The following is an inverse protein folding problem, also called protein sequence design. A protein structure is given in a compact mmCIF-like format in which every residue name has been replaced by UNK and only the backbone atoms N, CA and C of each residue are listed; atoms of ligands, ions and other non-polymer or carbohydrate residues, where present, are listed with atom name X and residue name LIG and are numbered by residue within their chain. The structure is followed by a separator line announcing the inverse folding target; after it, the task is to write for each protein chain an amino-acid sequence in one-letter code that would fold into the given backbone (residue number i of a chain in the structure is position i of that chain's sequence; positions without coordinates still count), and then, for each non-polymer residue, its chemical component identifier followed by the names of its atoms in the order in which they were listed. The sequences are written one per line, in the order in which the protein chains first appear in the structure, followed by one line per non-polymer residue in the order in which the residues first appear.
data_IF_594545405007
#
_entry.id   IF_594545405007
#
_cell.length_a   1.000
_cell.length_b   1.000
_cell.length_c   1.000
_cell.angle_alpha   90.00
_cell.angle_beta   90.00
_cell.angle_gamma   90.00
#
_symmetry.space_group_name_H-M   'P 1'
#
loop_
_entity.id
_entity.type
_entity.pdbx_description
1 polymer ?
#
# COMPACT_ATOMS: atom_id res chain seq x y z
N UNK A 1 -64.77 3.05 -11.48
CA UNK A 1 -64.06 3.68 -10.53
C UNK A 1 -64.87 5.36 -10.84
N UNK A 2 -65.68 6.29 -10.45
CA UNK A 2 -66.40 6.94 -10.65
C UNK A 2 -65.61 8.40 -10.74
N UNK A 3 -66.01 9.16 -11.69
CA UNK A 3 -65.34 10.82 -11.78
C UNK A 3 -64.90 11.49 -10.63
N UNK A 4 -65.87 11.07 -9.08
CA UNK A 4 -65.85 11.71 -8.13
C UNK A 4 -64.26 11.49 -7.49
N UNK A 5 -63.74 10.10 -7.60
CA UNK A 5 -62.71 9.43 -7.17
C UNK A 5 -61.25 10.20 -7.84
N UNK A 6 -61.47 10.76 -9.24
CA UNK A 6 -60.83 11.53 -9.93
C UNK A 6 -60.68 12.83 -9.67
N UNK A 7 -61.48 13.33 -9.42
CA UNK A 7 -61.30 14.65 -8.91
C UNK A 7 -60.47 14.73 -7.51
N UNK A 8 -61.11 14.16 -6.65
CA UNK A 8 -60.39 13.89 -5.29
C UNK A 8 -59.09 13.87 -5.31
N UNK A 9 -58.11 12.80 -6.13
CA UNK A 9 -57.12 12.47 -6.48
C UNK A 9 -56.38 13.90 -6.98
N UNK A 10 -57.07 14.73 -7.58
CA UNK A 10 -56.25 15.92 -8.33
C UNK A 10 -56.59 17.19 -7.29
N UNK A 11 -57.38 16.81 -6.64
CA UNK A 11 -57.44 18.34 -5.55
C UNK A 11 -56.27 18.88 -5.19
N UNK A 12 -56.07 20.02 -5.01
CA UNK A 12 -54.73 20.64 -4.41
C UNK A 12 -54.84 20.42 -3.12
N UNK A 13 -55.99 20.54 -2.10
CA UNK A 13 -55.83 19.69 -0.90
C UNK A 13 -55.27 18.25 -0.67
N UNK A 14 -55.90 17.73 -1.17
CA UNK A 14 -55.47 16.34 -1.15
C UNK A 14 -53.62 16.08 -1.56
N UNK A 15 -53.59 16.73 -2.43
CA UNK A 15 -52.11 17.34 -2.57
C UNK A 15 -51.36 17.46 -1.66
N UNK A 16 -51.67 19.15 -1.42
CA UNK A 16 -51.34 19.30 -0.18
C UNK A 16 -50.70 18.61 1.47
N UNK A 17 -51.80 17.85 1.66
CA UNK A 17 -51.99 16.49 2.35
C UNK A 17 -50.85 15.18 1.98
N UNK A 18 -51.11 14.54 0.92
CA UNK A 18 -50.13 13.87 1.09
C UNK A 18 -48.69 14.29 0.61
N UNK A 19 -48.01 15.57 -0.20
CA UNK A 19 -46.90 16.05 0.22
C UNK A 19 -46.25 16.53 1.62
N UNK A 20 -47.55 16.61 2.51
CA UNK A 20 -47.48 17.15 3.80
C UNK A 20 -46.85 15.51 4.54
N UNK A 21 -47.58 14.64 4.29
CA UNK A 21 -47.45 13.03 4.75
C UNK A 21 -46.17 12.67 4.04
N UNK A 22 -45.34 12.93 3.43
CA UNK A 22 -44.37 12.22 2.67
C UNK A 22 -42.98 12.53 3.63
N UNK A 23 -43.05 11.72 4.77
CA UNK A 23 -42.04 11.36 5.90
C UNK A 23 -41.24 10.28 4.84
N UNK A 24 -40.88 10.15 3.19
CA UNK A 24 -40.95 8.44 2.86
C UNK A 24 -39.34 9.31 1.98
N UNK A 25 -38.64 8.25 2.17
CA UNK A 25 -37.93 8.73 1.11
C UNK A 25 -37.90 8.59 -0.58
N UNK A 26 -37.75 9.95 -1.17
CA UNK A 26 -37.67 9.84 -2.33
C UNK A 26 -37.20 8.88 -3.31
N UNK A 27 -37.99 8.71 -4.35
CA UNK A 27 -37.01 7.31 -4.90
C UNK A 27 -35.84 7.79 -6.08
N UNK A 28 -35.44 8.57 -6.30
CA UNK A 28 -34.42 9.11 -6.42
C UNK A 28 -33.26 8.94 -5.03
N UNK A 29 -33.54 8.76 -4.01
CA UNK A 29 -33.30 8.81 -2.82
C UNK A 29 -33.02 7.23 -1.96
N UNK A 30 -33.57 6.26 -3.10
CA UNK A 30 -33.69 4.84 -2.46
C UNK A 30 -31.89 4.15 -2.97
N UNK A 31 -30.95 4.58 -3.36
CA UNK A 31 -30.07 3.71 -4.03
C UNK A 31 -29.08 4.50 -2.46
N UNK A 32 -29.07 5.40 -1.78
CA UNK A 32 -28.77 5.80 -0.52
C UNK A 32 -29.01 4.42 0.63
N UNK A 33 -30.02 4.49 0.89
CA UNK A 33 -30.80 3.81 2.05
C UNK A 33 -30.01 2.61 2.42
N UNK A 34 -28.65 1.61 1.47
CA UNK A 34 -28.06 1.11 1.37
C UNK A 34 -26.84 1.23 1.64
N UNK A 35 -26.03 2.48 1.61
CA UNK A 35 -24.87 2.77 1.61
C UNK A 35 -24.79 2.64 3.53
N UNK A 36 -23.67 1.93 3.89
CA UNK A 36 -23.14 2.23 4.80
C UNK A 36 -22.02 3.19 5.31
N UNK A 37 -22.00 3.93 6.54
CA UNK A 37 -21.32 5.21 6.34
C UNK A 37 -19.97 4.47 6.49
N UNK A 38 -19.03 5.20 6.09
CA UNK A 38 -17.23 4.63 5.67
C UNK A 38 -16.97 4.56 7.18
N UNK A 39 -16.19 3.66 7.74
CA UNK A 39 -15.45 2.98 8.75
C UNK A 39 -14.06 3.32 8.36
N UNK A 40 -13.86 3.80 10.08
CA UNK A 40 -11.93 4.18 9.34
C UNK A 40 -11.45 3.03 9.95
N UNK A 41 -10.31 2.15 9.06
CA UNK A 41 -9.59 1.24 9.16
C UNK A 41 -8.18 1.74 8.49
N UNK A 42 -7.33 1.72 9.98
CA UNK A 42 -6.05 2.13 10.30
C UNK A 42 -5.42 0.42 10.12
N UNK A 43 -4.87 -0.23 8.67
CA UNK A 43 -4.56 -1.03 8.63
C UNK A 43 -2.74 -1.27 9.07
N UNK A 44 -2.75 -1.38 10.06
CA UNK A 44 -1.40 -1.97 10.50
C UNK A 44 -0.94 -3.37 10.01
N UNK A 45 -1.04 -3.74 8.88
CA UNK A 45 -0.82 -4.87 8.67
C UNK A 45 1.02 -4.94 8.68
N UNK A 46 1.41 -5.96 9.67
CA UNK A 46 3.36 -6.26 9.59
C UNK A 46 3.79 -5.83 8.57
N UNK A 47 4.50 -5.00 8.73
CA UNK A 47 6.10 -4.25 7.70
C UNK A 47 6.19 -3.66 5.96
N UNK A 48 4.73 -3.54 5.75
CA UNK A 48 4.43 -3.12 4.58
C UNK A 48 3.54 -1.57 4.16
N UNK A 49 3.05 -1.25 4.91
CA UNK A 49 2.33 -0.12 4.02
C UNK A 49 1.33 0.83 5.50
N UNK A 50 1.61 1.98 6.30
CA UNK A 50 0.76 2.41 6.77
C UNK A 50 0.05 3.33 5.83
N UNK A 51 -1.10 2.68 5.75
CA UNK A 51 -2.75 3.43 4.63
C UNK A 51 -3.78 3.74 5.46
N UNK A 52 -3.93 4.82 5.24
CA UNK A 52 -5.39 4.98 5.51
C UNK A 52 -6.51 4.20 4.29
N UNK A 53 -7.25 3.45 4.77
CA UNK A 53 -8.46 2.86 3.74
C UNK A 53 -9.79 3.60 4.15
N UNK A 54 -10.87 3.86 3.59
CA UNK A 54 -11.62 4.85 3.83
C UNK A 54 -12.63 4.32 2.36
N UNK A 55 -13.43 2.98 2.47
CA UNK A 55 -14.53 2.60 1.11
C UNK A 55 -15.12 3.98 0.88
N UNK A 56 -14.87 4.82 0.19
CA UNK A 56 -15.51 5.61 -1.05
C UNK A 56 -16.20 5.54 -2.23
N UNK A 57 -15.70 4.29 -2.62
CA UNK A 57 -15.87 3.91 -3.98
C UNK A 57 -17.03 4.02 -4.54
N UNK A 58 -17.65 3.16 -3.51
CA UNK A 58 -19.20 2.48 -3.63
C UNK A 58 -20.32 4.14 -3.42
N UNK A 59 -20.36 4.97 -2.11
CA UNK A 59 -21.00 5.77 -2.13
C UNK A 59 -20.54 7.12 -3.03
N UNK A 60 -19.13 7.17 -3.51
CA UNK A 60 -18.86 8.03 -4.78
C UNK A 60 -19.80 8.10 -5.69
N UNK A 61 -19.58 6.77 -6.26
CA UNK A 61 -20.18 6.31 -7.66
C UNK A 61 -21.66 6.46 -7.30
N UNK A 62 -22.20 6.54 -6.06
CA UNK A 62 -23.63 6.98 -6.21
C UNK A 62 -23.96 8.21 -6.17
N UNK A 63 -23.25 9.33 -5.54
CA UNK A 63 -23.28 10.59 -5.34
C UNK A 63 -23.05 11.34 -6.60
N UNK A 64 -22.29 10.90 -7.23
CA UNK A 64 -21.71 11.30 -8.59
C UNK A 64 -22.71 11.45 -9.56
N UNK A 65 -23.59 9.89 -9.77
CA UNK A 65 -25.10 9.92 -10.34
C UNK A 65 -25.86 11.16 -10.37
N UNK A 66 -26.27 11.36 -8.89
CA UNK A 66 -26.80 12.19 -8.74
C UNK A 66 -26.79 13.93 -8.99
N UNK A 67 -25.08 13.70 -8.68
CA UNK A 67 -24.69 15.18 -8.47
C UNK A 67 -24.68 15.54 -10.53
N UNK A 68 -24.41 14.58 -11.47
CA UNK A 68 -24.62 14.35 -12.58
C UNK A 68 -25.92 14.98 -13.59
N UNK A 69 -26.95 14.14 -12.18
CA UNK A 69 -28.39 14.56 -12.69
C UNK A 69 -29.39 15.89 -11.62
N UNK A 70 -29.09 15.97 -11.17
CA UNK A 70 -29.51 17.00 -10.33
C UNK A 70 -28.57 18.35 -9.34
N UNK A 71 -27.38 17.99 -9.83
CA UNK A 71 -26.43 19.08 -9.41
C UNK A 71 -26.25 18.93 -7.59
N UNK A 72 -25.71 19.77 -6.73
CA UNK A 72 -25.92 19.96 -5.51
C UNK A 72 -26.92 20.34 -4.88
N UNK A 73 -28.48 20.57 -5.79
CA UNK A 73 -29.56 21.51 -4.63
C UNK A 73 -30.07 19.99 -4.19
N UNK A 74 -29.77 18.92 -4.26
CA UNK A 74 -30.43 17.92 -3.75
C UNK A 74 -30.01 17.57 -2.47
N UNK A 75 -28.22 18.21 -2.60
CA UNK A 75 -27.99 17.67 -1.00
C UNK A 75 -28.67 17.98 0.21
N UNK A 76 -28.53 19.09 0.52
CA UNK A 76 -29.95 19.35 1.87
C UNK A 76 -31.10 18.78 1.93
N UNK A 77 -32.07 18.24 1.09
CA UNK A 77 -32.84 17.20 0.74
C UNK A 77 -32.53 15.69 1.39
N UNK A 78 -31.78 15.20 0.37
CA UNK A 78 -30.85 14.16 1.16
C UNK A 78 -30.75 13.86 2.24
N UNK A 79 -30.07 14.43 3.31
CA UNK A 79 -29.98 15.11 4.63
C UNK A 79 -30.60 15.22 5.49
N UNK A 80 -31.43 15.89 4.73
CA UNK A 80 -32.83 15.83 5.94
C UNK A 80 -33.80 14.36 5.60
N UNK A 81 -33.74 13.49 4.26
CA UNK A 81 -34.50 12.16 4.27
C UNK A 81 -33.58 11.44 5.01
N UNK A 82 -32.27 11.20 4.79
CA UNK A 82 -31.10 10.03 5.40
C UNK A 82 -30.07 10.65 5.88
N UNK A 83 -29.85 11.36 7.65
CA UNK A 83 -29.28 12.41 8.49
C UNK A 83 -28.19 10.99 8.64
N UNK A 84 -28.10 9.74 8.59
CA UNK A 84 -26.87 9.22 8.61
C UNK A 84 -25.65 9.17 6.92
N UNK A 85 -26.25 9.38 6.57
CA UNK A 85 -25.56 9.73 5.42
C UNK A 85 -24.39 10.80 5.32
N UNK A 86 -24.40 11.83 6.56
CA UNK A 86 -23.54 13.07 6.26
C UNK A 86 -22.16 12.78 6.57
N UNK A 87 -21.87 12.22 7.02
CA UNK A 87 -20.39 12.03 7.14
C UNK A 87 -19.86 11.11 6.10
N UNK A 88 -20.33 10.64 5.48
CA UNK A 88 -20.41 9.84 3.98
C UNK A 88 -20.53 10.83 2.59
N UNK A 89 -21.45 12.09 2.71
CA UNK A 89 -21.44 12.54 1.63
C UNK A 89 -20.23 13.85 2.33
N UNK A 90 -19.90 13.76 3.52
CA UNK A 90 -18.74 15.43 3.97
C UNK A 90 -17.48 14.55 3.11
N UNK A 91 -17.24 12.71 3.47
CA UNK A 91 -15.39 12.75 3.30
C UNK A 91 -15.72 12.69 1.83
N UNK A 92 -16.87 12.09 1.07
CA UNK A 92 -16.76 12.01 -0.59
C UNK A 92 -16.35 13.40 -0.85
N UNK A 93 -17.15 14.52 -1.02
CA UNK A 93 -16.94 15.68 -0.43
C UNK A 93 -15.53 16.43 -0.83
N UNK A 94 -15.09 15.97 0.40
CA UNK A 94 -13.72 15.76 0.78
C UNK A 94 -12.66 15.11 -0.19
N UNK A 95 -12.58 14.19 -0.27
CA UNK A 95 -11.73 13.09 -1.19
C UNK A 95 -11.73 13.66 -2.71
N UNK A 96 -12.89 14.22 -2.99
CA UNK A 96 -12.77 14.53 -4.74
C UNK A 96 -13.02 15.98 -4.85
N UNK A 97 -12.83 16.95 -3.97
CA UNK A 97 -12.39 18.02 -4.41
C UNK A 97 -13.74 19.24 -4.36
N UNK A 98 -15.05 18.54 -4.18
CA UNK A 98 -16.39 18.74 -4.28
C UNK A 98 -16.94 20.02 -3.21
N UNK A 99 -16.09 21.09 -3.90
CA UNK A 99 -16.60 22.52 -2.70
C UNK A 99 -17.95 22.84 -2.53
N UNK A 100 -18.15 22.48 -3.96
CA UNK A 100 -20.36 23.41 -4.18
C UNK A 100 -20.83 22.17 -3.42
N UNK A 101 -20.39 20.90 -3.03
CA UNK A 101 -20.92 20.39 -1.85
C UNK A 101 -20.65 20.50 -0.86
N UNK A 102 -19.64 21.17 0.05
CA UNK A 102 -18.99 21.59 1.14
C UNK A 102 -19.86 22.71 1.70
N UNK A 103 -19.91 23.91 0.54
CA UNK A 103 -20.57 24.94 0.73
C UNK A 103 -22.12 24.82 0.98
N UNK A 104 -22.43 23.63 0.24
CA UNK A 104 -24.29 23.04 0.48
C UNK A 104 -24.50 22.73 2.15
N UNK A 105 -23.40 21.95 2.76
CA UNK A 105 -23.02 21.17 4.00
C UNK A 105 -23.05 22.59 4.46
N UNK A 106 -22.47 23.77 4.65
CA UNK A 106 -22.22 24.84 5.72
C UNK A 106 -23.96 24.94 5.76
N UNK A 107 -24.78 25.57 4.81
CA UNK A 107 -25.80 26.07 4.92
C UNK A 107 -26.81 25.43 5.70
N UNK A 108 -26.49 23.35 6.03
CA UNK A 108 -27.19 22.71 6.11
C UNK A 108 -27.47 22.44 8.18
N UNK A 109 -25.94 22.43 8.22
CA UNK A 109 -25.09 22.09 9.43
C UNK A 109 -24.10 22.87 9.84
N UNK A 110 -23.82 22.93 10.98
CA UNK A 110 -22.04 23.23 11.48
C UNK A 110 -21.58 21.97 10.68
N UNK A 111 -19.92 22.22 10.08
CA UNK A 111 -19.37 20.83 9.63
C UNK A 111 -18.66 20.26 11.10
N UNK A 112 -19.03 19.30 11.25
CA UNK A 112 -18.16 19.13 12.38
C UNK A 112 -16.59 18.90 12.31
N UNK A 113 -15.80 19.79 13.17
CA UNK A 113 -14.75 19.73 13.39
C UNK A 113 -13.76 18.37 13.56
N UNK A 114 -13.96 17.45 12.52
CA UNK A 114 -13.09 16.23 12.55
C UNK A 114 -11.79 16.04 11.95
N UNK A 115 -11.12 16.02 12.56
CA UNK A 115 -9.49 15.87 11.94
C UNK A 115 -9.63 14.63 10.65
N UNK A 116 -10.18 13.65 10.43
CA UNK A 116 -10.75 12.89 9.65
C UNK A 116 -10.50 13.41 8.54
N UNK A 117 -11.69 14.66 8.37
CA UNK A 117 -11.74 15.23 7.07
C UNK A 117 -10.58 15.93 6.72
N UNK A 118 -9.84 16.52 7.38
CA UNK A 118 -8.68 17.39 6.86
C UNK A 118 -7.96 16.34 6.23
N UNK A 119 -7.74 15.05 7.21
CA UNK A 119 -6.66 13.83 6.37
C UNK A 119 -7.03 13.46 4.78
N UNK A 120 -8.46 13.01 5.48
CA UNK A 120 -8.89 12.38 3.54
C UNK A 120 -8.77 13.56 2.65
N UNK A 121 -9.08 14.72 2.29
CA UNK A 121 -8.90 15.65 1.68
C UNK A 121 -7.44 15.93 1.56
N UNK A 122 -6.53 15.80 2.21
CA UNK A 122 -5.23 15.85 2.57
C UNK A 122 -4.25 14.52 1.78
N UNK A 123 -5.16 13.38 1.91
CA UNK A 123 -4.74 12.06 1.21
C UNK A 123 -5.06 12.20 -0.51
N UNK A 124 -5.94 13.23 -0.76
CA UNK A 124 -6.50 12.85 -2.37
C UNK A 124 -6.07 13.93 -2.73
N UNK A 125 -5.06 14.97 -2.16
CA UNK A 125 -4.78 16.00 -2.55
C UNK A 125 -5.47 17.58 -3.00
N UNK A 126 -6.45 17.59 -1.83
CA UNK A 126 -7.03 18.09 -2.63
C UNK A 126 -7.14 19.70 -1.80
N UNK A 127 -6.69 20.64 -2.09
CA UNK A 127 -5.83 21.99 -1.74
C UNK A 127 -7.26 22.74 -1.14
N UNK A 128 -8.08 23.30 -2.66
CA UNK A 128 -9.13 23.88 -1.78
C UNK A 128 -10.24 23.42 -1.29
N UNK A 129 -10.34 22.10 -0.78
CA UNK A 129 -11.11 21.86 -0.02
C UNK A 129 -10.51 22.18 1.79
N UNK A 130 -9.64 22.10 1.87
CA UNK A 130 -8.63 22.43 3.15
C UNK A 130 -8.66 24.19 3.04
N UNK A 131 -8.37 24.40 1.81
CA UNK A 131 -8.98 26.52 2.52
C UNK A 131 -10.45 26.41 2.52
N UNK A 132 -11.23 25.44 1.81
CA UNK A 132 -12.92 26.05 1.93
C UNK A 132 -13.27 25.07 3.18
N UNK A 133 -12.90 24.13 4.01
CA UNK A 133 -12.56 24.23 5.11
C UNK A 133 -12.04 25.17 6.79
N UNK A 134 -11.38 26.38 6.42
CA UNK A 134 -11.02 27.24 6.97
C UNK A 134 -9.92 26.86 8.49
N UNK A 135 -9.74 25.58 8.33
CA UNK A 135 -9.07 24.81 9.74
C UNK A 135 -9.02 25.38 10.74
N UNK A 136 -9.99 25.82 11.22
CA UNK A 136 -10.38 26.67 12.53
C UNK A 136 -9.71 26.00 13.76
N UNK A 137 -8.92 24.57 13.87
CA UNK A 137 -8.77 24.26 14.81
C UNK A 137 -7.21 23.58 14.80
N UNK A 138 -6.44 23.41 15.88
CA UNK A 138 -4.89 23.01 15.88
C UNK A 138 -5.17 21.51 14.80
N UNK A 139 -4.68 21.07 13.73
CA UNK A 139 -4.59 19.81 13.21
C UNK A 139 -3.47 18.97 13.88
N UNK A 140 -3.65 17.54 13.56
CA UNK A 140 -2.47 17.36 14.45
C UNK A 140 -0.88 16.85 13.01
N UNK A 141 0.15 16.55 13.60
CA UNK A 141 0.94 16.36 12.55
C UNK A 141 0.66 15.69 11.14
N UNK A 142 -0.49 14.60 11.86
CA UNK A 142 -0.84 13.08 11.10
C UNK A 142 -1.18 13.56 9.76
N UNK A 143 -1.56 15.00 9.63
CA UNK A 143 -2.11 15.48 7.87
C UNK A 143 -1.29 15.50 7.13
N UNK A 144 -0.10 16.13 7.58
CA UNK A 144 0.73 16.46 6.82
C UNK A 144 1.52 15.53 6.67
N UNK A 145 2.33 14.15 7.58
CA UNK A 145 2.29 12.70 7.31
C UNK A 145 1.93 11.92 6.08
N UNK A 146 0.16 12.29 6.88
CA UNK A 146 -0.78 11.06 5.50
C UNK A 146 -0.29 12.31 3.92
N UNK A 147 -0.28 13.18 4.14
CA UNK A 147 -0.47 13.96 2.68
C UNK A 147 0.65 13.58 1.83
N UNK A 148 2.04 13.74 2.76
CA UNK A 148 3.52 13.65 2.55
C UNK A 148 3.60 11.25 2.00
N UNK A 149 2.86 10.56 2.62
CA UNK A 149 2.57 9.32 2.40
C UNK A 149 1.92 9.12 0.93
N UNK A 150 0.91 10.01 0.75
CA UNK A 150 0.31 9.99 -0.60
C UNK A 150 0.91 10.87 -1.72
N UNK A 151 2.35 11.14 -1.35
CA UNK A 151 2.81 12.01 -2.75
C UNK A 151 2.29 13.38 -2.99
N UNK A 152 1.09 13.95 -1.70
CA UNK A 152 0.29 15.08 -2.26
C UNK A 152 1.49 16.43 -1.82
N UNK A 153 2.40 16.72 -2.86
CA UNK A 153 3.17 17.54 -2.53
C UNK A 153 2.63 19.00 -2.50
N UNK A 154 1.91 19.31 -3.38
CA UNK A 154 0.66 20.44 -3.20
C UNK A 154 0.18 20.87 -1.97
N UNK A 155 -0.20 19.88 -1.68
CA UNK A 155 -1.46 19.65 -0.06
C UNK A 155 0.19 19.89 1.19
N UNK A 156 0.92 19.31 0.95
CA UNK A 156 2.58 19.51 1.46
C UNK A 156 2.83 20.95 1.62
N UNK A 157 3.29 21.59 0.26
CA UNK A 157 3.50 22.87 0.67
C UNK A 157 2.93 23.70 1.10
N UNK A 158 1.24 23.41 0.90
CA UNK A 158 0.15 24.61 1.43
C UNK A 158 -0.19 24.28 3.11
N UNK A 159 0.10 23.16 3.46
CA UNK A 159 -0.15 22.99 4.64
C UNK A 159 1.23 23.35 5.65
N UNK A 160 2.33 23.79 4.69
CA UNK A 160 3.53 24.17 5.74
C UNK A 160 3.69 26.40 5.57
N UNK A 161 2.92 26.02 4.72
CA UNK A 161 2.65 27.96 3.97
C UNK A 161 1.92 28.86 5.15
N UNK A 162 0.87 27.70 5.97
CA UNK A 162 0.23 28.29 6.28
C UNK A 162 -0.28 27.39 7.92
N UNK A 163 0.24 26.15 8.74
CA UNK A 163 0.02 26.27 9.62
C UNK A 163 1.33 25.62 10.04
N UNK A 164 1.54 25.68 11.64
CA UNK A 164 2.82 25.78 12.72
C UNK A 164 2.81 24.43 13.11
N UNK A 165 1.74 23.37 13.13
CA UNK A 165 1.92 22.02 13.71
C UNK A 165 3.34 21.21 12.88
N UNK A 166 3.24 21.36 11.70
CA UNK A 166 4.56 20.64 11.34
C UNK A 166 4.38 18.95 10.90
N UNK A 167 5.05 18.19 10.83
CA UNK A 167 4.83 16.85 10.35
C UNK A 167 6.20 16.38 11.38
N UNK A 168 6.11 14.80 11.63
CA UNK A 168 6.49 13.87 12.05
C UNK A 168 7.59 13.48 11.14
N UNK A 169 8.95 12.14 11.50
CA UNK A 169 9.83 11.38 10.79
C UNK A 169 9.18 10.50 9.94
N UNK A 170 7.42 10.77 10.48
CA UNK A 170 7.20 9.61 9.72
C UNK A 170 6.47 10.17 7.95
N UNK A 171 6.69 11.58 8.00
CA UNK A 171 6.32 11.91 6.04
C UNK A 171 7.56 11.60 5.85
N UNK A 172 8.83 11.84 5.80
CA UNK A 172 9.73 11.21 4.85
C UNK A 172 9.80 9.72 5.21
N UNK A 173 9.52 8.94 5.60
CA UNK A 173 9.76 7.73 6.14
C UNK A 173 9.01 6.81 5.19
N UNK A 174 7.36 7.86 4.53
CA UNK A 174 5.87 6.98 4.20
C UNK A 174 6.27 7.39 2.83
N UNK A 175 7.25 8.25 2.69
CA UNK A 175 7.00 9.04 1.24
C UNK A 175 7.76 8.30 0.22
N UNK A 176 9.16 7.95 1.48
CA UNK A 176 10.56 7.04 1.08
C UNK A 176 9.52 5.86 1.00
N UNK A 177 8.90 5.07 1.19
CA UNK A 177 7.90 3.81 0.91
C UNK A 177 7.12 3.92 -0.14
N UNK A 178 6.54 5.08 -0.20
CA UNK A 178 5.79 4.71 -1.54
C UNK A 178 5.90 5.27 -2.67
N UNK A 179 7.63 5.64 -2.46
CA UNK A 179 8.69 5.77 -3.92
C UNK A 179 8.47 7.79 -4.20
N UNK A 180 7.95 8.77 -3.43
CA UNK A 180 7.45 9.84 -3.43
C UNK A 180 8.52 11.15 -3.63
N UNK A 181 9.97 10.63 -4.26
CA UNK A 181 10.74 12.02 -4.42
C UNK A 181 10.91 13.08 -4.17
N UNK A 182 9.72 13.44 -5.30
CA UNK A 182 9.68 14.85 -5.27
C UNK A 182 9.29 15.87 -3.58
N UNK A 183 8.42 14.61 -2.72
CA UNK A 183 8.23 15.13 -1.53
C UNK A 183 8.98 14.90 -0.74
N UNK A 184 10.12 13.96 -0.83
CA UNK A 184 11.06 13.48 0.18
C UNK A 184 12.33 14.59 0.17
N UNK A 185 12.57 14.93 -1.37
CA UNK A 185 13.65 16.03 -1.51
C UNK A 185 12.75 17.19 -0.48
N UNK A 186 11.62 17.76 -0.94
CA UNK A 186 11.16 19.01 -0.80
C UNK A 186 10.85 18.77 1.21
N UNK A 187 10.67 17.83 1.65
CA UNK A 187 10.66 17.91 3.26
C UNK A 187 12.23 17.93 3.59
N UNK A 188 13.04 17.63 2.81
CA UNK A 188 14.41 17.21 3.01
C UNK A 188 15.37 18.84 3.44
N UNK A 189 14.63 19.76 2.30
CA UNK A 189 14.70 21.00 1.92
C UNK A 189 14.48 21.99 2.97
N UNK A 190 12.91 21.58 3.33
CA UNK A 190 12.22 22.53 4.15
C UNK A 190 12.07 22.40 5.77
N UNK A 191 12.63 20.91 6.20
CA UNK A 191 11.93 20.46 7.13
C UNK A 191 13.10 19.50 8.34
N UNK A 192 13.24 19.83 9.76
CA UNK A 192 14.29 19.53 10.61
C UNK A 192 14.14 18.54 11.22
N UNK A 193 12.75 17.68 10.83
CA UNK A 193 12.30 16.41 11.53
C UNK A 193 13.20 15.80 11.08
N UNK A 194 13.86 15.46 9.47
CA UNK A 194 14.65 14.38 8.88
C UNK A 194 13.70 12.94 8.57
N UNK A 195 14.43 12.12 8.52
CA UNK A 195 13.59 10.36 8.75
C UNK A 195 14.50 9.90 9.66
N UNK A 196 14.28 7.77 9.76
CA UNK A 196 14.66 7.26 9.89
C UNK A 196 15.63 6.07 9.12
N UNK A 197 16.06 5.38 9.51
CA UNK A 197 16.56 4.15 8.43
C UNK A 197 15.52 3.42 8.12
N UNK A 198 13.89 3.30 8.63
CA UNK A 198 13.04 3.10 7.96
C UNK A 198 12.79 3.87 6.48
N UNK A 199 13.01 4.72 6.42
CA UNK A 199 12.72 5.53 4.77
C UNK A 199 13.88 5.08 4.02
N UNK A 200 14.62 4.24 4.34
CA UNK A 200 15.61 3.59 3.01
C UNK A 200 15.31 2.07 3.07
N UNK A 201 14.77 1.36 3.89
CA UNK A 201 14.32 0.02 4.15
C UNK A 201 13.18 -0.42 3.51
N UNK A 202 12.40 0.35 3.86
CA UNK A 202 10.97 0.85 2.91
C UNK A 202 11.11 1.46 1.81
N UNK A 203 11.78 2.01 0.66
CA UNK A 203 11.84 2.62 -0.35
C UNK A 203 12.82 1.22 -1.10
N UNK A 204 13.57 0.28 -0.31
CA UNK A 204 14.05 -0.63 -0.87
C UNK A 204 13.26 -1.55 -1.08
N UNK A 205 12.65 -2.10 0.18
CA UNK A 205 11.47 -3.36 -0.18
C UNK A 205 10.59 -2.75 -1.23
N UNK A 206 10.29 -1.86 -1.18
CA UNK A 206 9.32 -1.46 -2.45
C UNK A 206 9.76 -1.45 -3.85
N UNK A 207 11.04 -1.30 -3.84
CA UNK A 207 12.14 -1.19 -5.37
C UNK A 207 12.33 0.55 -5.68
N UNK A 208 11.96 1.20 -4.85
CA UNK A 208 11.86 2.60 -5.06
C UNK A 208 13.80 3.44 -5.46
N UNK A 209 14.20 2.00 -5.94
CA UNK A 209 15.95 3.06 -6.37
C UNK A 209 16.35 4.36 -6.50
N UNK A 210 15.76 5.08 -6.98
CA UNK A 210 15.55 6.70 -7.14
C UNK A 210 15.87 6.98 -5.74
N UNK A 211 14.56 7.08 -4.62
CA UNK A 211 14.98 7.45 -3.60
C UNK A 211 15.72 6.55 -2.44
N UNK A 212 16.12 5.47 -2.34
CA UNK A 212 17.19 4.69 -2.34
C UNK A 212 18.81 5.52 -2.62
N UNK A 213 18.64 5.54 -3.69
CA UNK A 213 20.04 6.59 -4.01
C UNK A 213 20.42 8.29 -3.54
N UNK A 214 18.88 8.68 -3.51
CA UNK A 214 18.42 10.35 -3.12
C UNK A 214 19.33 10.08 -1.56
N UNK A 215 18.48 8.98 -0.99
CA UNK A 215 18.69 9.17 0.32
C UNK A 215 20.19 8.85 0.85
N UNK A 216 20.69 7.77 0.43
CA UNK A 216 22.16 7.39 0.47
C UNK A 216 23.24 8.63 -0.21
N UNK A 217 22.97 9.50 -0.79
CA UNK A 217 23.36 10.57 -1.48
C UNK A 217 22.91 12.00 -0.26
N UNK A 218 21.91 11.82 -0.11
CA UNK A 218 21.57 13.10 1.21
C UNK A 218 21.42 13.44 2.56
N UNK A 219 21.25 12.21 2.77
CA UNK A 219 20.84 11.74 4.56
C UNK A 219 21.37 10.89 5.08
N UNK A 220 22.00 10.95 6.11
CA UNK A 220 23.57 10.24 7.11
C UNK A 220 22.51 8.86 8.00
N UNK A 221 21.18 9.08 7.70
CA UNK A 221 20.62 7.39 8.79
C UNK A 221 20.68 6.06 8.04
N UNK A 222 21.30 6.27 6.98
CA UNK A 222 21.46 4.75 6.28
C UNK A 222 20.47 4.28 6.34
N UNK A 223 20.80 3.09 6.54
CA UNK A 223 19.15 1.34 6.43
C UNK A 223 19.80 0.95 7.27
N UNK A 224 19.35 -0.53 7.55
CA UNK A 224 19.49 -2.06 8.29
C UNK A 224 19.80 -2.96 7.41
N UNK A 225 20.05 -3.91 8.10
CA UNK A 225 20.14 -5.27 7.28
C UNK A 225 18.52 -5.61 6.18
N UNK A 226 17.21 -5.04 7.12
CA UNK A 226 16.16 -5.49 6.29
C UNK A 226 16.46 -4.67 4.81
N UNK A 227 16.65 -3.15 4.51
CA UNK A 227 16.54 -2.85 3.19
C UNK A 227 16.60 -4.08 2.54
N UNK A 228 18.01 -4.48 2.60
CA UNK A 228 18.70 -6.11 1.61
C UNK A 228 17.64 -7.40 1.46
N UNK A 229 17.36 -7.68 3.04
CA UNK A 229 16.49 -8.53 3.15
C UNK A 229 14.72 -8.74 2.86
N UNK A 230 14.04 -7.66 2.69
CA UNK A 230 13.32 -6.82 2.25
C UNK A 230 12.87 -6.64 0.65
N UNK A 231 13.77 -6.12 0.11
CA UNK A 231 14.22 -5.88 -1.38
C UNK A 231 14.44 -7.64 -1.91
N UNK A 232 15.21 -8.31 -1.68
CA UNK A 232 15.63 -9.82 -1.67
C UNK A 232 13.97 -10.38 -2.05
N UNK A 233 13.46 -10.52 -0.24
CA UNK A 233 11.90 -10.90 -0.34
C UNK A 233 11.17 -10.52 -1.36
N UNK A 234 10.79 -9.12 -2.09
CA UNK A 234 10.46 -8.78 -2.64
C UNK A 234 10.73 -9.16 -4.19
N UNK A 235 12.08 -9.32 -4.58
CA UNK A 235 12.49 -9.71 -6.19
C UNK A 235 12.92 -8.59 -6.54
N UNK A 236 13.27 -7.08 -5.38
CA UNK A 236 13.72 -5.96 -6.15
C UNK A 236 15.20 -6.07 -6.14
N UNK A 237 15.64 -6.56 -7.07
CA UNK A 237 17.53 -7.61 -8.05
C UNK A 237 17.84 -5.85 -8.27
N UNK A 238 17.37 -4.79 -8.65
CA UNK A 238 18.26 -3.59 -9.11
C UNK A 238 18.69 -3.04 -7.67
N UNK A 239 17.81 -2.98 -6.42
CA UNK A 239 17.63 -2.15 -5.61
C UNK A 239 19.06 -3.14 -4.45
N UNK A 240 18.69 -4.71 -4.80
CA UNK A 240 19.58 -5.23 -3.68
C UNK A 240 21.27 -5.42 -4.28
N UNK A 241 21.05 -5.30 -6.01
CA UNK A 241 22.61 -5.00 -6.41
C UNK A 241 23.18 -3.78 -5.77
N UNK A 242 22.38 -2.68 -5.69
CA UNK A 242 22.81 -1.41 -5.78
C UNK A 242 23.11 -1.15 -3.95
N UNK A 243 22.45 -2.01 -3.34
CA UNK A 243 22.55 -2.02 -1.49
C UNK A 243 24.06 -2.66 -1.36
N UNK A 244 24.21 -3.59 -2.21
CA UNK A 244 25.38 -4.28 -2.13
C UNK A 244 26.82 -3.75 -2.15
N UNK A 245 27.05 -3.01 -3.48
CA UNK A 245 27.57 -1.86 -4.41
C UNK A 245 28.36 -1.07 -2.99
N UNK A 246 26.89 -0.27 -2.96
CA UNK A 246 27.27 0.97 -1.78
C UNK A 246 26.78 1.01 -0.78
N UNK A 247 26.46 -0.06 0.11
CA UNK A 247 26.32 0.45 1.34
C UNK A 247 27.10 -1.71 2.18
N UNK A 248 27.28 -1.14 3.51
CA UNK A 248 28.08 -2.28 4.37
C UNK A 248 27.07 -3.32 5.23
N UNK A 249 25.85 -3.06 5.18
CA UNK A 249 24.73 -3.57 6.44
C UNK A 249 25.01 -5.18 5.95
N UNK A 250 25.18 -5.62 4.78
CA UNK A 250 24.88 -6.73 4.28
C UNK A 250 23.18 -7.31 4.19
N UNK A 251 23.53 -8.32 4.35
CA UNK A 251 22.24 -9.06 4.61
C UNK A 251 22.20 -10.36 4.87
N UNK A 252 20.93 -10.81 5.71
CA UNK A 252 21.18 -12.70 6.69
C UNK A 252 21.02 -13.15 5.39
N UNK A 253 20.90 -14.53 5.73
CA UNK A 253 20.06 -15.73 5.47
C UNK A 253 18.76 -15.66 5.00
N UNK A 254 18.41 -14.92 5.63
CA UNK A 254 16.39 -14.54 5.58
C UNK A 254 16.31 -14.04 4.28
N UNK A 255 17.54 -12.76 3.41
CA UNK A 255 17.32 -12.62 2.34
C UNK A 255 17.26 -13.85 1.22
N UNK A 256 18.33 -14.84 1.27
CA UNK A 256 17.60 -15.64 -0.16
C UNK A 256 17.14 -16.48 0.56
N UNK A 257 16.64 -16.72 1.52
CA UNK A 257 15.46 -17.86 1.69
C UNK A 257 14.01 -17.06 1.43
N UNK A 258 13.96 -16.11 1.64
CA UNK A 258 12.76 -15.81 1.26
C UNK A 258 12.58 -15.22 -0.69
N UNK A 259 13.84 -14.58 -1.30
CA UNK A 259 13.88 -15.10 -2.14
C UNK A 259 13.56 -16.14 -2.95
N UNK A 260 14.07 -17.39 -2.31
CA UNK A 260 13.21 -18.49 -3.02
C UNK A 260 12.32 -18.81 -2.65
N UNK A 261 11.73 -18.43 -1.55
CA UNK A 261 9.96 -18.52 -0.72
C UNK A 261 9.30 -18.06 -1.65
N UNK A 262 9.71 -17.17 -2.30
CA UNK A 262 8.85 -15.55 -3.14
C UNK A 262 9.43 -16.23 -4.66
N UNK A 263 10.46 -17.17 -5.18
CA UNK A 263 10.73 -17.38 -6.62
C UNK A 263 11.17 -16.29 -7.18
N UNK A 264 12.17 -15.91 -6.82
CA UNK A 264 12.72 -14.55 -6.80
C UNK A 264 14.45 -15.20 -7.52
N UNK A 265 13.95 -15.95 -8.34
CA UNK A 265 15.22 -16.37 -9.14
C UNK A 265 16.67 -15.68 -9.28
N UNK A 266 16.42 -14.31 -9.86
CA UNK A 266 17.41 -13.67 -10.43
C UNK A 266 18.12 -12.71 -8.93
N UNK A 267 17.57 -12.58 -8.12
CA UNK A 267 18.03 -12.20 -6.83
C UNK A 267 18.76 -13.45 -5.56
N UNK A 268 18.21 -14.85 -6.35
CA UNK A 268 18.72 -16.08 -5.48
C UNK A 268 20.37 -16.12 -6.24
N UNK A 269 20.25 -16.25 -7.59
CA UNK A 269 21.20 -15.78 -8.09
C UNK A 269 22.63 -15.11 -7.92
N UNK A 270 22.01 -13.57 -7.78
CA UNK A 270 23.14 -12.59 -7.36
C UNK A 270 23.65 -12.83 -5.68
N UNK A 271 22.86 -13.29 -4.68
CA UNK A 271 23.14 -13.62 -3.00
C UNK A 271 24.06 -14.59 -3.41
N UNK A 272 24.00 -16.00 -4.29
CA UNK A 272 24.58 -17.03 -4.48
C UNK A 272 25.81 -16.37 -4.68
N UNK A 273 25.78 -16.17 -5.91
CA UNK A 273 27.17 -15.49 -6.44
C UNK A 273 28.36 -14.93 -5.79
N UNK A 274 27.63 -13.95 -4.96
CA UNK A 274 28.51 -12.99 -3.64
C UNK A 274 28.60 -13.68 -2.25
N UNK A 275 28.07 -15.05 -2.46
CA UNK A 275 28.23 -16.05 -1.34
C UNK A 275 27.80 -15.19 0.43
N UNK A 276 26.64 -14.69 -0.06
CA UNK A 276 25.79 -13.70 0.46
C UNK A 276 24.82 -14.72 1.32
N UNK A 277 25.06 -15.70 1.44
CA UNK A 277 23.84 -16.88 2.51
C UNK A 277 24.31 -17.87 2.08
N UNK A 278 23.97 -18.76 3.31
CA UNK A 278 23.95 -20.27 2.95
C UNK A 278 22.93 -21.28 1.68
N UNK A 279 23.47 -21.66 0.86
CA UNK A 279 22.71 -22.53 -0.75
C UNK A 279 21.78 -23.27 -0.53
N UNK A 280 22.05 -23.94 1.08
CA UNK A 280 21.42 -25.09 1.35
C UNK A 280 20.13 -24.82 1.63
N UNK A 281 20.07 -23.68 2.27
CA UNK A 281 18.26 -23.23 2.83
C UNK A 281 17.51 -22.64 1.61
N UNK A 282 18.04 -22.08 1.06
CA UNK A 282 17.73 -21.26 -0.34
C UNK A 282 17.42 -22.62 -1.64
N UNK A 283 18.20 -23.68 -1.59
CA UNK A 283 17.87 -25.29 -2.13
C UNK A 283 16.85 -25.37 -1.54
N UNK A 284 16.73 -25.65 -0.33
CA UNK A 284 15.54 -26.43 0.03
C UNK A 284 14.19 -25.83 0.55
N UNK A 285 13.92 -24.40 0.54
CA UNK A 285 13.24 -24.12 0.29
C UNK A 285 12.35 -24.00 -1.41
N UNK A 286 14.23 -24.12 -2.28
CA UNK A 286 13.11 -24.10 -3.90
C UNK A 286 12.72 -25.46 -4.14
N UNK A 287 12.80 -26.33 -3.16
CA UNK A 287 12.57 -27.61 -3.09
C UNK A 287 11.10 -27.71 -2.79
N UNK A 288 11.17 -27.13 -1.21
CA UNK A 288 9.44 -26.95 -0.65
C UNK A 288 8.53 -26.56 -1.73
N UNK A 289 8.74 -25.34 -2.58
CA UNK A 289 7.73 -24.30 -3.39
C UNK A 289 7.93 -24.67 -4.65
N UNK A 290 8.41 -25.99 -4.84
CA UNK A 290 8.18 -26.43 -6.68
C UNK A 290 8.66 -25.80 -7.33
N UNK A 291 9.98 -25.28 -6.73
CA UNK A 291 10.54 -24.58 -8.16
C UNK A 291 11.87 -25.46 -8.73
N UNK A 292 11.21 -26.08 -9.71
CA UNK A 292 12.78 -27.05 -10.14
C UNK A 292 13.84 -26.32 -10.83
N UNK A 293 13.63 -25.15 -11.79
CA UNK A 293 14.41 -24.77 -12.57
C UNK A 293 15.73 -23.73 -11.69
N UNK A 294 15.10 -23.52 -10.73
CA UNK A 294 16.13 -22.42 -9.47
C UNK A 294 17.02 -23.94 -8.42
N UNK A 295 16.25 -24.72 -8.50
CA UNK A 295 16.78 -25.97 -7.51
C UNK A 295 17.46 -26.73 -8.16
N UNK A 296 17.18 -27.04 -9.89
CA UNK A 296 18.62 -27.60 -10.95
C UNK A 296 19.50 -26.90 -10.64
N UNK A 297 19.31 -25.45 -10.53
CA UNK A 297 20.90 -23.98 -10.65
C UNK A 297 21.66 -24.48 -9.39
N UNK A 298 20.72 -24.15 -8.54
CA UNK A 298 21.40 -24.04 -7.38
C UNK A 298 22.03 -25.50 -6.33
N UNK A 299 21.05 -26.73 -7.14
CA UNK A 299 22.47 -27.82 -6.66
C UNK A 299 23.70 -28.02 -7.50
N UNK A 300 23.85 -27.17 -8.21
CA UNK A 300 25.34 -27.11 -8.88
C UNK A 300 26.56 -26.70 -8.15
N UNK A 301 26.26 -25.84 -7.37
CA UNK A 301 26.79 -25.31 -6.11
C UNK A 301 27.33 -26.08 -4.94
N UNK A 302 26.74 -26.79 -4.81
CA UNK A 302 26.10 -27.67 -3.74
C UNK A 302 27.05 -28.72 -3.02
N UNK A 303 28.76 -28.27 -2.70
CA UNK A 303 29.14 -29.79 -2.30
C UNK A 303 28.95 -30.42 -0.91
N UNK A 304 27.51 -30.36 -0.82
CA UNK A 304 26.70 -31.05 0.58
C UNK A 304 25.59 -31.63 0.24
N UNK A 305 24.97 -32.48 1.58
CA UNK A 305 24.34 -33.45 1.52
C UNK A 305 22.92 -33.97 0.29
N UNK A 306 23.18 -34.08 -0.58
CA UNK A 306 22.66 -34.67 -2.22
C UNK A 306 21.51 -35.32 -1.06
N UNK A 307 21.64 -36.36 -0.58
CA UNK A 307 21.35 -37.61 0.03
C UNK A 307 19.51 -36.72 0.34
N UNK A 308 19.79 -35.69 1.39
CA UNK A 308 18.41 -35.35 1.82
C UNK A 308 18.16 -34.59 1.06
N UNK A 309 18.50 -33.73 0.08
CA UNK A 309 17.62 -33.10 -0.65
C UNK A 309 17.01 -34.69 -2.05
N UNK A 310 17.60 -35.22 -2.11
CA UNK A 310 16.43 -36.49 -3.30
C UNK A 310 15.47 -36.78 -1.82
N UNK A 311 15.39 -37.18 -0.98
CA UNK A 311 14.91 -37.81 -0.08
C UNK A 311 13.53 -36.71 0.17
N UNK A 312 13.44 -35.83 -0.21
CA UNK A 312 12.51 -34.51 0.21
C UNK A 312 12.33 -34.67 -1.02
N UNK A 313 12.73 -34.29 -2.20
CA UNK A 313 12.40 -34.21 -3.41
C UNK A 313 10.80 -35.30 -3.61
N UNK A 314 11.85 -36.91 -3.16
CA UNK A 314 10.84 -38.18 -2.89
C UNK A 314 9.25 -37.62 -2.62
N UNK A 315 9.64 -37.29 -1.40
CA UNK A 315 8.45 -37.08 -0.28
C UNK A 315 7.53 -36.10 -0.89
N UNK A 316 8.12 -35.03 -1.70
CA UNK A 316 7.28 -33.63 -2.13
C UNK A 316 6.70 -34.63 -3.37
N UNK A 317 7.29 -35.46 -3.92
CA UNK A 317 6.48 -35.78 -5.28
C UNK A 317 7.13 -35.37 -6.83
N UNK A 318 8.18 -34.79 -6.12
CA UNK A 318 9.31 -33.85 -7.06
C UNK A 318 10.17 -35.09 -8.39
N UNK A 319 9.57 -35.52 -9.61
CA UNK A 319 9.66 -36.54 -9.90
C UNK A 319 10.84 -36.21 -11.00
N UNK A 320 10.91 -35.07 -11.61
CA UNK A 320 11.63 -34.33 -12.45
C UNK A 320 13.47 -34.17 -11.98
N UNK A 321 13.16 -33.37 -10.46
CA UNK A 321 14.05 -32.91 -9.68
C UNK A 321 14.58 -34.39 -9.00
N UNK A 322 13.61 -35.28 -8.63
CA UNK A 322 14.53 -36.63 -8.39
C UNK A 322 15.29 -36.91 -8.88
N UNK A 323 14.90 -37.21 -10.03
CA UNK A 323 15.48 -37.79 -11.13
C UNK A 323 16.55 -37.41 -11.68
N UNK A 324 17.15 -35.54 -11.67
CA UNK A 324 18.07 -35.22 -11.82
C UNK A 324 18.89 -35.07 -10.68
N UNK A 325 18.71 -35.07 -9.21
CA UNK A 325 19.02 -35.07 -8.16
C UNK A 325 20.20 -36.35 -7.89
N UNK A 326 19.10 -37.45 -8.21
CA UNK A 326 19.73 -38.85 -8.20
C UNK A 326 20.75 -39.41 -9.62
N UNK A 327 20.67 -38.63 -10.26
CA UNK A 327 21.63 -38.64 -11.41
C UNK A 327 22.77 -37.81 -11.33
N UNK A 328 22.88 -37.05 -10.26
CA UNK A 328 24.14 -36.04 -9.87
C UNK A 328 24.58 -37.13 -8.70
N UNK A 329 23.73 -37.46 -7.32
CA UNK A 329 24.31 -38.58 -6.66
C UNK A 329 25.14 -39.66 -6.82
N UNK A 330 24.61 -40.12 -8.19
CA UNK A 330 25.26 -41.15 -8.86
C UNK A 330 26.66 -40.88 -9.81
N UNK A 331 26.61 -39.74 -10.11
CA UNK A 331 28.31 -39.21 -10.47
C UNK A 331 29.07 -39.02 -9.63
N UNK A 332 28.92 -38.14 -8.74
CA UNK A 332 29.30 -37.91 -7.76
C UNK A 332 30.22 -38.81 -6.86
N UNK A 333 29.56 -40.11 -7.39
CA UNK A 333 29.97 -41.56 -6.47
C UNK A 333 31.36 -42.13 -7.49
N UNK A 334 31.08 -41.84 -8.40
CA UNK A 334 32.31 -42.53 -9.23
C UNK A 334 32.92 -41.62 -9.54
N UNK A 335 33.18 -40.22 -9.28
CA UNK A 335 33.99 -39.50 -9.73
C UNK A 335 35.07 -39.75 -7.99
N UNK A 336 34.51 -39.99 -7.15
CA UNK A 336 34.99 -40.26 -5.61
C UNK A 336 35.68 -41.75 -5.98
N UNK A 337 34.83 -42.63 -6.46
CA UNK A 337 35.91 -44.03 -6.69
C UNK A 337 37.22 -43.72 -7.61
N UNK A 338 37.38 -43.11 -8.78
CA UNK A 338 37.83 -43.15 -9.45
C UNK A 338 39.53 -41.95 -8.52
N UNK A 339 38.82 -40.97 -8.14
CA UNK A 339 40.20 -40.21 -7.49
C UNK A 339 40.92 -41.05 -5.91
N UNK A 340 40.03 -41.96 -5.15
CA UNK A 340 40.48 -42.69 -4.68
C UNK A 340 41.83 -43.93 -5.05
N UNK A 341 41.25 -44.12 -6.29
CA UNK A 341 42.31 -45.76 -6.96
C UNK A 341 43.12 -45.30 -7.29
N UNK A 342 43.40 -43.58 -8.02
CA UNK A 342 44.67 -42.64 -8.50
C UNK A 342 45.51 -43.19 -7.23
N UNK A 343 44.67 -42.39 -6.30
CA UNK A 343 45.91 -42.32 -4.49
C UNK A 343 46.39 -43.81 -3.92
N UNK A 344 45.89 -44.78 -4.74
CA UNK A 344 46.06 -46.00 -4.04
C UNK A 344 47.41 -46.82 -5.02
N UNK A 345 48.01 -46.09 -6.18
CA UNK A 345 48.86 -46.64 -7.33
C UNK A 345 50.06 -45.41 -7.12
N UNK A 346 50.07 -44.77 -6.31
CA UNK A 346 51.25 -43.99 -5.86
C UNK A 346 51.63 -44.42 -4.96
#
# INVERSE_FOLDING_TARGET
MTAAVHEVVRSRELMDVVFTFQQGHYHDMLPFLKLTPPMRHTLLYGLRTYTLWIDLDTPHRALESCYAEYGTTRVAKLLQCIPTLYPTVLYDASAFGNVAVLDRLKQVSTIPDEELVYIVAAVHGQVEVLQALQMISKVSTETTDWAASYGQLQVVEWLHANRLEGCTVQAMNFAACQGHLPVVQWLHEHRSEGCTSLAMDLAATNGHLDVVQWLHQNRTEGCTQEAMNSAAQEGRLEVVKWLFENRTEGCTPHAIRCAAENGHGEVVRFLHRHQLGDVYWGLNEAVKNHRFDLARELVEDVDGNISALVDRASSLGHIDLFKYLRKLQRGHVETTEQSNNERHND
#
